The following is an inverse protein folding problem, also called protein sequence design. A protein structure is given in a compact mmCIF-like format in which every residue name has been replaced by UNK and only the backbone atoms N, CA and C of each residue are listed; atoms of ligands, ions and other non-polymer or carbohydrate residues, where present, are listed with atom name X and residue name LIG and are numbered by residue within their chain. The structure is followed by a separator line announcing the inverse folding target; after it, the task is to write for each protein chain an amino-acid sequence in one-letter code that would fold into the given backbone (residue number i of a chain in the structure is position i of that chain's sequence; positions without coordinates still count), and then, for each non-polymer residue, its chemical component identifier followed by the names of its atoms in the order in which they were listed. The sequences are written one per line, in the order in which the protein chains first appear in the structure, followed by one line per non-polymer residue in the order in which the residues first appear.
data_IF_727080385424
#
_entry.id   IF_727080385424
#
_cell.length_a   1.000
_cell.length_b   1.000
_cell.length_c   1.000
_cell.angle_alpha   90.00
_cell.angle_beta   90.00
_cell.angle_gamma   90.00
#
_symmetry.space_group_name_H-M   'P 1'
#
loop_
_entity.id
_entity.type
_entity.pdbx_description
1 polymer ?
#
# COMPACT_ATOMS: atom_id res chain seq x y z
N UNK A 1 26.65 -51.69 17.19
CA UNK A 1 26.30 -50.64 16.57
C UNK A 1 25.66 -49.73 17.28
N UNK A 2 26.29 -48.33 17.80
CA UNK A 2 25.99 -47.43 19.02
C UNK A 2 24.82 -47.03 18.12
N UNK A 3 23.28 -46.77 18.86
CA UNK A 3 22.07 -46.39 18.70
C UNK A 3 22.01 -45.26 19.66
N UNK A 4 21.52 -44.01 19.62
CA UNK A 4 20.92 -42.68 19.72
C UNK A 4 19.35 -42.67 19.96
N UNK A 5 19.12 -42.17 20.81
CA UNK A 5 17.61 -42.23 21.37
C UNK A 5 17.05 -40.96 20.09
N UNK A 6 15.80 -40.76 20.65
CA UNK A 6 15.38 -39.81 19.48
C UNK A 6 15.41 -38.09 20.21
N UNK A 7 16.08 -38.30 21.49
CA UNK A 7 16.15 -37.04 21.72
C UNK A 7 17.56 -36.32 21.61
N UNK A 8 18.39 -37.53 21.82
CA UNK A 8 19.78 -37.01 21.17
C UNK A 8 19.68 -36.57 19.87
N UNK A 9 18.94 -37.78 19.10
CA UNK A 9 18.75 -37.24 17.30
C UNK A 9 18.74 -35.72 17.62
N UNK A 10 17.39 -35.46 18.32
CA UNK A 10 16.79 -34.11 17.77
C UNK A 10 17.78 -33.19 17.99
N UNK A 11 18.71 -32.62 19.24
CA UNK A 11 19.74 -32.43 19.81
C UNK A 11 20.96 -32.36 18.60
N UNK A 12 21.25 -33.34 18.24
CA UNK A 12 22.42 -33.48 16.71
C UNK A 12 22.10 -32.66 15.65
N UNK A 13 20.56 -32.97 15.49
CA UNK A 13 20.22 -32.36 13.84
C UNK A 13 19.55 -30.80 14.16
N UNK A 14 19.70 -30.52 15.43
CA UNK A 14 18.70 -29.07 15.70
C UNK A 14 17.30 -28.99 14.73
N UNK A 15 16.29 -30.30 15.04
CA UNK A 15 15.27 -30.42 15.00
C UNK A 15 14.26 -31.24 16.07
N UNK A 16 12.82 -30.73 16.34
CA UNK A 16 12.26 -31.08 17.68
C UNK A 16 11.93 -32.75 17.62
N UNK A 17 11.43 -33.08 18.85
CA UNK A 17 11.84 -34.80 19.17
C UNK A 17 10.56 -35.28 18.03
N UNK A 18 9.49 -34.61 18.02
CA UNK A 18 8.43 -35.18 17.40
C UNK A 18 8.63 -35.18 16.07
N UNK A 19 9.47 -34.20 15.49
CA UNK A 19 9.79 -34.13 13.76
C UNK A 19 10.69 -36.01 13.69
N UNK A 20 11.78 -35.93 14.42
CA UNK A 20 12.52 -37.15 14.51
C UNK A 20 11.80 -38.42 14.36
N UNK A 21 10.51 -38.54 15.35
CA UNK A 21 9.41 -39.28 15.77
C UNK A 21 8.86 -39.81 14.11
N UNK A 22 8.44 -38.72 13.59
CA UNK A 22 7.45 -38.76 12.24
C UNK A 22 8.62 -39.16 11.08
N UNK A 23 10.00 -38.86 11.00
CA UNK A 23 10.61 -39.43 10.01
C UNK A 23 11.17 -40.63 10.65
N UNK A 24 10.90 -41.38 11.72
CA UNK A 24 11.48 -42.67 11.99
C UNK A 24 10.03 -43.40 11.07
N UNK A 25 8.48 -43.11 11.54
CA UNK A 25 8.19 -43.64 11.23
C UNK A 25 7.59 -43.71 9.74
N UNK A 26 7.74 -42.73 9.08
CA UNK A 26 8.17 -42.38 7.60
C UNK A 26 9.40 -43.58 7.23
N UNK A 27 10.18 -44.71 7.94
CA UNK A 27 11.21 -45.20 7.34
C UNK A 27 11.71 -43.93 6.58
N UNK A 28 12.53 -42.69 7.06
CA UNK A 28 13.15 -42.17 6.46
C UNK A 28 14.45 -41.60 6.61
N UNK A 29 14.50 -42.57 8.09
CA UNK A 29 16.35 -42.42 8.80
C UNK A 29 16.30 -44.11 8.25
N UNK A 30 16.91 -44.26 7.83
CA UNK A 30 17.78 -45.65 7.63
C UNK A 30 18.58 -46.09 8.76
N UNK A 31 17.91 -47.53 8.89
CA UNK A 31 18.60 -48.07 10.03
C UNK A 31 17.97 -47.98 11.33
N UNK A 32 17.10 -46.78 11.42
CA UNK A 32 15.93 -46.61 12.79
C UNK A 32 15.31 -47.56 13.46
N UNK A 33 15.34 -48.12 14.82
CA UNK A 33 14.68 -49.69 14.81
C UNK A 33 13.73 -48.77 15.98
N UNK A 34 12.59 -49.75 16.32
CA UNK A 34 11.87 -49.78 17.09
C UNK A 34 11.98 -50.59 18.20
N UNK A 35 12.20 -50.51 19.39
CA UNK A 35 12.08 -50.83 20.54
C UNK A 35 10.70 -50.23 21.51
N UNK A 36 10.44 -51.47 21.90
CA UNK A 36 8.86 -51.43 22.59
C UNK A 36 8.26 -49.82 22.02
N UNK A 37 7.98 -48.70 22.87
CA UNK A 37 7.34 -47.35 22.64
C UNK A 37 8.13 -46.66 22.21
N UNK A 38 10.04 -46.92 22.04
CA UNK A 38 10.96 -45.79 21.47
C UNK A 38 11.48 -46.48 20.24
N UNK A 39 11.66 -45.12 19.65
CA UNK A 39 12.79 -45.08 18.31
C UNK A 39 14.33 -45.21 18.35
N UNK A 40 15.32 -46.29 18.24
CA UNK A 40 16.61 -45.82 18.36
C UNK A 40 16.59 -45.98 16.83
N UNK A 41 18.31 -44.67 16.98
CA UNK A 41 18.45 -44.69 15.46
C UNK A 41 20.24 -44.51 15.79
N UNK A 42 20.88 -45.32 14.56
CA UNK A 42 21.92 -45.25 14.63
C UNK A 42 22.86 -44.00 14.43
N UNK A 43 24.11 -43.75 15.20
CA UNK A 43 24.70 -42.86 15.77
C UNK A 43 25.30 -42.01 14.50
N UNK A 44 25.24 -42.90 13.51
CA UNK A 44 25.83 -42.22 12.52
C UNK A 44 24.86 -41.94 11.45
N UNK A 45 23.62 -42.31 11.34
CA UNK A 45 22.58 -41.93 10.85
C UNK A 45 22.83 -39.98 10.63
N UNK A 46 22.28 -39.72 9.55
CA UNK A 46 22.51 -37.93 8.91
C UNK A 46 20.36 -37.94 9.13
N UNK A 47 20.23 -36.55 9.52
CA UNK A 47 18.92 -35.78 9.10
C UNK A 47 18.91 -36.14 7.32
N UNK A 48 18.03 -36.81 6.65
CA UNK A 48 17.52 -36.98 5.65
C UNK A 48 17.73 -35.25 5.12
N UNK A 49 17.97 -35.44 3.80
CA UNK A 49 17.92 -34.06 3.56
C UNK A 49 15.99 -33.66 2.74
N UNK A 50 15.54 -34.31 2.69
CA UNK A 50 13.91 -34.08 3.02
C UNK A 50 13.47 -34.09 4.66
N UNK A 51 14.35 -34.21 5.05
CA UNK A 51 13.84 -33.97 6.65
C UNK A 51 14.51 -32.23 7.10
N UNK A 52 15.57 -31.98 6.61
CA UNK A 52 16.26 -30.40 6.64
C UNK A 52 14.82 -29.75 6.55
N UNK A 53 13.57 -29.48 7.64
CA UNK A 53 12.37 -28.32 7.38
C UNK A 53 12.08 -28.49 6.26
N UNK A 54 11.26 -28.02 5.37
CA UNK A 54 10.56 -27.55 4.26
C UNK A 54 11.67 -26.61 4.36
N UNK A 55 12.92 -26.61 3.03
CA UNK A 55 13.62 -25.71 2.65
C UNK A 55 12.47 -24.91 2.27
N UNK A 56 12.65 -23.33 2.93
CA UNK A 56 11.74 -22.27 3.00
C UNK A 56 11.11 -22.62 1.68
N UNK A 57 9.64 -22.86 1.37
CA UNK A 57 9.17 -23.22 0.34
C UNK A 57 9.32 -21.77 -0.38
N UNK A 58 11.01 -21.54 -1.55
CA UNK A 58 11.18 -20.66 -2.56
C UNK A 58 10.24 -19.74 -2.82
N UNK A 59 9.27 -18.63 -2.31
CA UNK A 59 7.84 -18.36 -2.71
C UNK A 59 7.78 -18.04 -4.38
N UNK A 60 7.22 -18.98 -5.23
CA UNK A 60 7.04 -19.04 -6.58
C UNK A 60 7.11 -17.44 -7.06
N UNK A 61 8.31 -17.46 -8.03
CA UNK A 61 8.44 -15.96 -8.48
C UNK A 61 6.34 -15.21 -9.05
N UNK A 62 6.65 -14.11 -7.87
CA UNK A 62 5.50 -13.52 -8.42
C UNK A 62 5.43 -12.73 -9.86
N UNK A 63 4.00 -12.85 -10.34
CA UNK A 63 3.79 -12.43 -11.71
C UNK A 63 3.17 -10.81 -11.17
N UNK A 64 4.15 -9.68 -10.78
CA UNK A 64 3.59 -8.86 -10.26
C UNK A 64 4.56 -7.70 -9.69
N UNK A 65 4.72 -6.04 -10.59
CA UNK A 65 5.54 -5.34 -10.24
C UNK A 65 5.52 -5.01 -8.79
N UNK A 66 4.50 -5.43 -8.17
CA UNK A 66 4.49 -4.72 -6.69
C UNK A 66 4.24 -5.75 -5.31
N UNK A 67 5.16 -6.25 -5.29
CA UNK A 67 5.76 -7.88 -4.64
C UNK A 67 5.40 -7.52 -3.29
N UNK A 68 5.31 -6.33 -2.68
CA UNK A 68 4.91 -6.01 -1.11
C UNK A 68 3.61 -5.80 -1.15
N UNK A 69 2.73 -5.75 -2.22
CA UNK A 69 1.06 -6.05 -2.14
C UNK A 69 0.47 -7.19 -2.17
N UNK A 70 1.94 -8.27 -2.85
CA UNK A 70 0.86 -9.72 -2.70
C UNK A 70 1.38 -10.31 -1.13
N UNK A 71 1.19 -11.69 -1.05
CA UNK A 71 1.54 -12.81 0.12
C UNK A 71 2.65 -12.78 0.66
N UNK A 72 3.69 -12.57 0.16
CA UNK A 72 5.21 -12.45 0.59
C UNK A 72 5.26 -11.61 1.69
N UNK A 73 4.32 -10.70 1.74
CA UNK A 73 4.44 -9.73 2.96
C UNK A 73 3.18 -9.90 3.88
N UNK A 74 3.53 -10.64 4.51
CA UNK A 74 2.02 -11.81 5.04
C UNK A 74 1.86 -11.91 6.88
N UNK A 75 3.00 -11.28 7.16
CA UNK A 75 3.03 -11.01 8.59
C UNK A 75 3.47 -9.72 9.21
N UNK A 76 2.59 -9.24 10.08
CA UNK A 76 3.12 -8.10 10.89
C UNK A 76 4.34 -7.91 11.55
N UNK A 77 5.40 -6.69 11.59
CA UNK A 77 6.64 -7.23 12.55
C UNK A 77 7.76 -7.92 11.53
N UNK A 78 7.47 -8.86 10.40
CA UNK A 78 8.19 -9.87 10.03
C UNK A 78 8.91 -9.06 8.15
N UNK A 79 8.51 -7.92 8.26
CA UNK A 79 8.90 -7.50 6.72
C UNK A 79 10.46 -7.56 6.56
N UNK A 80 11.53 -7.33 7.36
CA UNK A 80 12.61 -7.42 7.14
C UNK A 80 12.99 -8.98 6.74
N UNK A 81 12.50 -9.73 7.61
CA UNK A 81 12.35 -11.63 7.53
C UNK A 81 11.85 -12.00 6.02
N UNK A 82 11.22 -11.23 5.59
CA UNK A 82 10.15 -11.01 4.42
C UNK A 82 11.48 -11.03 3.01
N UNK A 83 11.96 -9.85 3.42
CA UNK A 83 12.59 -9.74 2.43
C UNK A 83 14.27 -10.78 2.33
N UNK A 84 14.59 -10.89 3.42
CA UNK A 84 15.89 -12.06 3.74
C UNK A 84 15.18 -13.47 2.83
N UNK A 85 13.85 -14.03 2.94
CA UNK A 85 13.59 -14.78 2.36
C UNK A 85 13.67 -14.91 0.72
N UNK A 86 13.92 -13.62 0.32
CA UNK A 86 13.90 -13.73 -1.39
C UNK A 86 15.72 -13.49 -1.42
N UNK A 87 16.44 -13.67 -0.72
CA UNK A 87 18.07 -13.63 -1.02
C UNK A 87 18.50 -14.55 -2.03
N UNK A 88 17.91 -15.89 -2.42
CA UNK A 88 18.34 -16.45 -3.32
C UNK A 88 17.60 -16.07 -4.68
N UNK A 89 16.75 -15.07 -4.72
CA UNK A 89 16.28 -14.48 -5.99
C UNK A 89 16.99 -13.12 -5.98
N UNK A 90 17.95 -12.47 -6.44
CA UNK A 90 18.53 -10.90 -6.31
C UNK A 90 17.53 -9.95 -7.15
N UNK A 91 16.97 -10.45 -7.93
CA UNK A 91 16.10 -9.30 -8.34
C UNK A 91 14.82 -9.28 -7.51
N UNK A 92 14.09 -10.41 -6.89
CA UNK A 92 12.77 -10.12 -6.46
C UNK A 92 13.30 -9.63 -5.20
N UNK A 93 14.61 -9.73 -4.58
CA UNK A 93 15.00 -9.61 -3.52
C UNK A 93 15.09 -7.86 -3.10
N UNK A 94 15.27 -7.90 -4.06
CA UNK A 94 16.00 -5.94 -4.64
C UNK A 94 15.10 -5.22 -4.82
N UNK A 95 13.86 -5.52 -5.16
CA UNK A 95 12.58 -5.25 -5.92
C UNK A 95 12.07 -4.97 -4.29
N UNK A 96 11.62 -5.92 -3.57
CA UNK A 96 10.92 -5.92 -2.50
C UNK A 96 11.79 -5.26 -1.27
N UNK A 97 13.00 -5.32 -1.05
CA UNK A 97 13.47 -4.62 -0.04
C UNK A 97 13.12 -3.18 -0.69
N UNK A 98 13.58 -2.83 -1.71
CA UNK A 98 13.12 -0.90 -2.17
C UNK A 98 11.95 -0.55 -1.85
N UNK A 99 10.68 -1.97 -2.27
CA UNK A 99 9.53 -1.65 -1.95
C UNK A 99 9.08 -1.27 -0.64
N UNK A 100 9.14 -2.38 0.39
CA UNK A 100 9.61 -2.13 1.90
C UNK A 100 10.22 -0.54 2.54
N UNK A 101 11.20 -0.41 1.93
CA UNK A 101 12.01 0.93 2.67
C UNK A 101 10.82 2.58 1.93
N UNK A 102 9.91 1.77 0.70
CA UNK A 102 9.01 3.27 0.21
C UNK A 102 7.96 3.29 1.51
N UNK A 103 7.55 2.25 1.58
CA UNK A 103 6.46 2.15 2.55
C UNK A 103 6.95 2.66 3.98
N UNK A 104 8.18 2.56 4.47
CA UNK A 104 9.00 3.11 5.40
C UNK A 104 9.11 4.76 5.40
N UNK A 105 8.83 5.13 3.87
CA UNK A 105 9.51 6.41 4.10
C UNK A 105 10.74 6.58 3.21
N UNK A 106 11.59 5.91 3.14
CA UNK A 106 13.34 6.06 2.90
C UNK A 106 13.18 6.32 1.62
N UNK A 107 12.79 7.63 1.07
CA UNK A 107 13.04 7.55 -0.08
C UNK A 107 13.72 8.07 -0.82
N UNK A 108 15.33 8.61 -0.13
CA UNK A 108 16.46 8.23 -0.67
C UNK A 108 16.81 7.29 -0.97
N UNK A 109 17.30 6.39 -0.30
CA UNK A 109 17.21 5.18 -0.45
C UNK A 109 16.69 4.10 -1.66
N UNK A 110 15.10 4.34 -1.65
CA UNK A 110 14.23 3.93 -2.72
C UNK A 110 14.78 4.39 -4.07
N UNK A 111 15.60 5.80 -4.09
CA UNK A 111 15.49 6.33 -5.41
C UNK A 111 17.39 5.57 -5.94
N UNK A 112 18.04 5.59 -4.53
CA UNK A 112 19.22 5.22 -5.35
C UNK A 112 19.34 3.53 -5.28
N UNK A 113 18.59 2.87 -5.22
CA UNK A 113 18.10 1.06 -5.40
C UNK A 113 17.30 1.33 -6.52
N UNK A 114 16.16 1.79 -7.26
CA UNK A 114 15.66 2.10 -8.48
C UNK A 114 16.56 2.08 -9.35
N UNK A 115 17.38 3.59 -9.17
CA UNK A 115 18.09 3.90 -10.01
C UNK A 115 19.40 2.71 -9.97
N UNK A 116 19.60 1.93 -9.42
CA UNK A 116 20.73 0.89 -9.82
C UNK A 116 20.20 -0.36 -10.10
N UNK A 117 18.70 -0.65 -9.94
CA UNK A 117 17.93 -1.34 -10.24
C UNK A 117 17.57 -1.63 -12.08
N UNK A 118 17.55 -0.36 -12.12
CA UNK A 118 17.33 -0.67 -13.30
C UNK A 118 18.21 -0.48 -14.53
N UNK A 119 19.28 -0.51 -13.99
CA UNK A 119 20.66 -0.29 -14.71
C UNK A 119 21.43 -2.26 -14.68
N UNK A 120 20.97 -2.87 -13.61
CA UNK A 120 21.61 -4.34 -13.27
C UNK A 120 20.36 -5.02 -13.70
N UNK A 121 19.35 -4.76 -13.73
CA UNK A 121 17.98 -5.96 -14.26
C UNK A 121 17.63 -5.30 -15.25
N UNK A 122 17.29 -6.48 -16.63
CA UNK A 122 16.20 -6.36 -17.78
C UNK A 122 15.58 -6.86 -18.20
N UNK A 123 14.85 -7.91 -16.89
CA UNK A 123 13.71 -8.52 -17.04
C UNK A 123 12.23 -7.79 -16.80
N UNK A 124 11.21 -8.08 -17.77
CA UNK A 124 9.95 -7.04 -17.48
C UNK A 124 9.33 -6.91 -15.94
N UNK A 125 9.37 -7.80 -15.49
CA UNK A 125 8.66 -7.15 -13.58
C UNK A 125 9.68 -6.18 -12.94
N UNK A 126 11.11 -6.84 -13.15
CA UNK A 126 12.54 -5.59 -13.00
C UNK A 126 12.22 -4.29 -13.43
N UNK A 127 11.86 -3.84 -14.49
CA UNK A 127 11.98 -2.91 -15.04
C UNK A 127 10.72 -2.16 -14.92
N UNK A 128 9.33 -2.88 -14.75
CA UNK A 128 8.18 -1.81 -14.55
C UNK A 128 8.43 -1.41 -12.69
N UNK A 129 8.40 -2.17 -11.61
CA UNK A 129 8.94 -2.09 -10.43
C UNK A 129 9.84 -0.75 -10.47
N UNK A 130 11.10 -1.10 -10.70
CA UNK A 130 11.91 0.16 -10.66
C UNK A 130 11.59 1.51 -11.42
N UNK A 131 10.52 1.18 -12.64
CA UNK A 131 10.52 2.33 -13.03
C UNK A 131 8.74 2.62 -12.25
N UNK A 132 8.01 2.12 -11.63
CA UNK A 132 6.65 2.46 -10.47
C UNK A 132 7.76 3.24 -9.08
N UNK A 133 8.88 2.90 -8.81
CA UNK A 133 9.66 3.04 -7.35
C UNK A 133 9.98 4.60 -7.38
N UNK A 134 10.54 4.72 -8.98
CA UNK A 134 11.45 5.68 -9.83
C UNK A 134 10.22 7.20 -9.74
N UNK A 135 8.58 6.07 -10.19
CA UNK A 135 7.69 7.49 -10.03
C UNK A 135 7.25 8.09 -9.22
N UNK A 136 7.31 7.13 -7.88
CA UNK A 136 6.57 7.64 -6.80
C UNK A 136 7.92 8.42 -5.70
N UNK A 137 9.00 8.10 -6.24
CA UNK A 137 10.16 9.28 -5.87
C UNK A 137 10.05 10.32 -6.40
N UNK A 138 9.46 10.69 -7.94
CA UNK A 138 9.15 11.92 -8.21
C UNK A 138 8.07 12.64 -7.52
N UNK A 139 7.26 11.73 -7.45
CA UNK A 139 6.18 12.53 -6.00
C UNK A 139 6.49 12.84 -5.35
N UNK A 140 7.45 12.60 -3.94
CA UNK A 140 8.21 13.16 -2.79
C UNK A 140 8.72 14.08 -3.22
N UNK A 141 9.27 14.44 -3.96
CA UNK A 141 10.27 15.22 -4.72
C UNK A 141 9.99 16.59 -5.62
N UNK A 142 8.72 15.92 -5.99
CA UNK A 142 7.71 17.02 -7.15
C UNK A 142 9.16 17.22 -8.25
N UNK A 143 9.67 16.22 -8.79
CA UNK A 143 10.46 16.31 -9.73
C UNK A 143 9.67 15.98 -11.43
N UNK A 144 9.33 16.40 -11.80
CA UNK A 144 8.52 16.56 -13.23
C UNK A 144 9.81 15.37 -14.47
N UNK A 145 11.09 16.14 -14.16
CA UNK A 145 11.53 15.18 -14.97
C UNK A 145 11.55 13.93 -15.17
N UNK A 146 12.01 13.51 -13.32
CA UNK A 146 12.05 12.18 -12.94
C UNK A 146 10.78 11.67 -13.17
N UNK A 147 9.14 11.97 -13.19
CA UNK A 147 8.18 11.63 -13.37
C UNK A 147 8.54 11.13 -15.03
N UNK A 148 8.27 11.88 -15.96
CA UNK A 148 8.69 11.53 -17.22
C UNK A 148 9.72 10.61 -17.51
N UNK A 149 11.05 10.02 -17.34
CA UNK A 149 11.58 9.33 -16.95
C UNK A 149 11.26 7.87 -16.74
N UNK A 150 10.62 7.80 -15.64
CA UNK A 150 9.82 6.77 -15.05
C UNK A 150 8.97 6.41 -15.76
N UNK A 151 7.99 7.48 -15.99
CA UNK A 151 6.53 7.17 -17.23
C UNK A 151 7.23 6.29 -18.76
N UNK A 152 8.60 6.89 -18.94
CA UNK A 152 9.27 6.30 -20.47
C UNK A 152 9.83 4.89 -20.14
N UNK A 153 10.44 4.52 -18.61
CA UNK A 153 10.92 3.33 -18.75
C UNK A 153 9.71 2.00 -18.03
N UNK A 154 8.39 2.75 -18.16
CA UNK A 154 7.23 2.08 -17.96
C UNK A 154 6.77 1.60 -19.01
N UNK A 155 6.76 2.79 -19.69
CA UNK A 155 5.74 2.40 -21.06
C UNK A 155 6.93 1.39 -21.98
N UNK A 156 8.13 1.57 -21.95
CA UNK A 156 8.95 0.59 -22.48
C UNK A 156 9.28 -0.83 -22.30
N UNK A 157 9.17 -0.97 -21.04
CA UNK A 157 9.28 -2.24 -20.47
C UNK A 157 9.32 -3.61 -21.53
N UNK A 158 10.18 -4.28 -21.86
CA UNK A 158 9.84 -5.38 -22.68
C UNK A 158 8.68 -6.79 -22.00
N UNK A 159 7.84 -5.69 -23.12
CA UNK A 159 6.35 -7.00 -23.09
C UNK A 159 6.33 -7.82 -23.97
N UNK A 160 6.24 -9.47 -23.79
CA UNK A 160 6.12 -10.42 -24.88
C UNK A 160 4.60 -10.49 -25.00
N UNK A 161 3.55 -10.46 -24.28
CA UNK A 161 2.77 -11.09 -24.42
C UNK A 161 1.42 -9.73 -24.10
N UNK A 162 -0.02 -10.44 -24.24
CA UNK A 162 -1.28 -9.16 -24.16
C UNK A 162 -1.47 -9.27 -22.36
N UNK A 163 -1.10 -10.20 -21.41
CA UNK A 163 -1.17 -10.19 -20.12
C UNK A 163 -0.08 -8.64 -19.21
N UNK A 164 1.34 -8.91 -19.98
CA UNK A 164 2.15 -8.28 -19.95
C UNK A 164 2.04 -6.37 -19.97
N UNK A 165 1.54 -6.62 -21.49
CA UNK A 165 0.40 -5.16 -21.80
C UNK A 165 -0.37 -4.57 -20.82
N UNK A 166 -1.20 -5.34 -20.37
CA UNK A 166 -2.48 -4.81 -19.64
C UNK A 166 -1.90 -4.62 -18.02
N UNK A 167 -0.51 -5.37 -17.20
CA UNK A 167 0.61 -4.92 -16.54
C UNK A 167 0.95 -3.66 -16.65
N UNK A 168 1.86 -3.43 -17.92
CA UNK A 168 1.73 -2.23 -18.07
C UNK A 168 0.79 -0.70 -17.58
N UNK A 169 -0.17 -0.87 -18.88
CA UNK A 169 -1.34 -0.40 -18.38
C UNK A 169 -2.21 -0.22 -17.06
N UNK A 170 -1.87 -1.14 -15.98
CA UNK A 170 -2.46 -0.74 -14.41
C UNK A 170 -1.27 0.07 -13.83
N UNK A 171 0.21 -0.51 -14.33
CA UNK A 171 1.34 0.22 -13.50
C UNK A 171 0.82 1.81 -13.62
N UNK A 172 0.77 2.38 -14.72
CA UNK A 172 0.30 3.52 -15.40
C UNK A 172 -0.65 4.27 -14.80
N UNK A 173 -2.01 3.15 -14.81
CA UNK A 173 -2.83 3.71 -13.52
C UNK A 173 -2.64 3.89 -12.09
N UNK A 174 -1.76 2.84 -11.64
CA UNK A 174 -1.23 3.44 -10.45
C UNK A 174 -0.49 4.45 -10.04
N UNK A 175 0.61 5.18 -10.98
CA UNK A 175 0.93 5.97 -10.65
C UNK A 175 0.24 7.77 -11.23
N UNK A 176 -0.40 7.51 -11.89
CA UNK A 176 -1.43 8.84 -12.61
C UNK A 176 -2.57 8.76 -11.17
N UNK A 177 -3.58 7.77 -10.75
CA UNK A 177 -4.28 7.49 -9.80
C UNK A 177 -2.92 8.95 -8.75
N UNK A 178 -1.94 8.06 -8.32
CA UNK A 178 -1.35 8.95 -7.27
C UNK A 178 -1.27 10.33 -7.17
N UNK A 179 -0.93 11.13 -8.51
CA UNK A 179 -1.23 13.09 -8.39
C UNK A 179 -2.63 12.98 -8.76
N UNK A 180 -3.67 11.88 -9.01
CA UNK A 180 -5.37 12.44 -9.32
C UNK A 180 -4.96 12.93 -10.67
N UNK A 181 -3.83 12.60 -11.52
CA UNK A 181 -4.75 13.15 -12.89
C UNK A 181 -5.35 11.58 -13.65
N UNK A 182 -6.35 12.01 -14.08
CA UNK A 182 -7.22 10.92 -14.10
C UNK A 182 -7.72 10.96 -16.34
N UNK A 183 -6.75 10.78 -16.80
CA UNK A 183 -6.40 10.62 -18.13
C UNK A 183 -6.44 9.01 -18.59
N UNK A 184 -7.06 8.90 -19.64
CA UNK A 184 -6.37 8.22 -20.13
C UNK A 184 -6.53 6.26 -19.44
N UNK A 185 -7.13 6.36 -18.41
CA UNK A 185 -7.64 4.92 -18.09
C UNK A 185 -8.08 3.83 -18.77
N UNK A 186 -7.66 2.36 -18.42
CA UNK A 186 -8.34 1.31 -19.22
C UNK A 186 -9.68 1.22 -18.71
N UNK A 187 -10.91 0.49 -19.75
CA UNK A 187 -11.62 0.36 -19.70
C UNK A 187 -12.15 -0.66 -18.58
N UNK A 188 -11.07 -1.84 -18.16
CA UNK A 188 -10.98 -2.63 -17.55
C UNK A 188 -10.92 -2.39 -16.31
N UNK A 189 -10.32 -1.27 -15.56
CA UNK A 189 -9.78 -0.36 -14.59
C UNK A 189 -10.59 0.39 -14.37
N UNK A 190 -11.78 1.21 -15.10
CA UNK A 190 -12.86 1.73 -14.57
C UNK A 190 -14.19 1.16 -14.08
N UNK A 191 -14.33 -0.09 -14.93
CA UNK A 191 -15.33 -1.17 -14.79
C UNK A 191 -15.45 -1.82 -13.36
N UNK A 192 -13.64 -1.48 -13.06
CA UNK A 192 -13.54 -2.77 -11.65
C UNK A 192 -12.75 -3.79 -12.38
N UNK A 193 -13.43 -4.54 -13.55
CA UNK A 193 -13.10 -5.74 -13.95
C UNK A 193 -11.31 -6.08 -14.23
N UNK A 194 -11.26 -6.90 -12.86
CA UNK A 194 -9.56 -7.38 -12.97
C UNK A 194 -9.05 -8.71 -13.60
N UNK A 195 -10.42 -9.70 -14.37
CA UNK A 195 -10.01 -10.72 -14.96
C UNK A 195 -8.87 -10.88 -15.62
N UNK A 196 -8.28 -9.73 -16.67
CA UNK A 196 -7.17 -9.95 -17.51
C UNK A 196 -6.32 -9.65 -16.96
N UNK A 197 -6.10 -9.52 -15.34
CA UNK A 197 -4.75 -9.62 -15.12
C UNK A 197 -4.42 -10.70 -14.34
N UNK A 198 -3.09 -10.85 -13.89
CA UNK A 198 -2.24 -11.86 -13.31
C UNK A 198 -3.18 -11.83 -12.00
N UNK A 199 -3.29 -12.93 -10.69
CA UNK A 199 -4.30 -13.07 -9.81
C UNK A 199 -3.07 -12.20 -8.83
N UNK A 200 -1.88 -12.38 -9.08
CA UNK A 200 -0.63 -11.39 -8.45
C UNK A 200 -0.89 -10.13 -8.20
N UNK A 201 -1.64 -9.26 -9.11
CA UNK A 201 -2.02 -8.02 -9.56
C UNK A 201 -3.20 -7.47 -8.84
N UNK A 202 -3.57 -8.41 -8.68
CA UNK A 202 -5.28 -7.99 -8.23
C UNK A 202 -5.83 -7.45 -6.80
N UNK A 203 -4.52 -7.83 -5.53
CA UNK A 203 -4.34 -7.04 -4.74
C UNK A 203 -4.41 -5.34 -4.74
N UNK A 204 -3.03 -4.83 -5.77
CA UNK A 204 -2.58 -3.83 -6.43
C UNK A 204 -4.20 -2.85 -7.01
N UNK A 205 -4.08 -3.88 -7.77
CA UNK A 205 -5.82 -3.37 -8.33
C UNK A 205 -7.07 -2.58 -7.55
N UNK A 206 -6.90 -3.72 -6.72
CA UNK A 206 -8.37 -3.10 -5.55
C UNK A 206 -7.75 -2.00 -4.84
N UNK A 207 -6.48 -1.72 -4.56
CA UNK A 207 -6.10 -0.52 -3.76
C UNK A 207 -6.09 0.81 -4.22
N UNK A 208 -5.67 0.69 -5.85
CA UNK A 208 -5.86 1.88 -6.42
C UNK A 208 -7.12 2.42 -7.32
N UNK A 209 -7.71 0.94 -7.92
CA UNK A 209 -9.14 1.02 -8.07
C UNK A 209 -10.02 2.47 -6.98
N UNK A 210 -9.64 1.97 -5.84
CA UNK A 210 -10.56 2.73 -5.24
C UNK A 210 -10.05 4.37 -4.70
N UNK A 211 -8.47 4.06 -5.18
CA UNK A 211 -8.40 5.63 -5.58
C UNK A 211 -9.19 6.78 -6.36
N UNK A 212 -9.52 5.52 -7.66
CA UNK A 212 -10.22 5.91 -8.68
C UNK A 212 -11.38 6.08 -8.52
N UNK A 213 -11.94 5.37 -7.53
CA UNK A 213 -13.14 5.74 -7.33
C UNK A 213 -13.79 6.71 -6.57
N UNK A 214 -12.67 7.36 -5.69
CA UNK A 214 -12.53 8.86 -5.24
C UNK A 214 -12.43 10.01 -5.94
N UNK A 215 -11.07 9.93 -6.94
CA UNK A 215 -11.16 10.64 -7.96
C UNK A 215 -12.40 11.04 -9.09
N UNK A 216 -13.37 10.27 -9.17
CA UNK A 216 -14.59 9.74 -10.22
C UNK A 216 -15.48 10.66 -9.26
N UNK A 217 -15.43 10.29 -7.75
CA UNK A 217 -16.40 10.83 -7.11
C UNK A 217 -16.08 12.71 -6.84
N UNK A 218 -15.09 12.59 -6.79
CA UNK A 218 -14.54 14.34 -6.61
C UNK A 218 -15.29 14.99 -8.23
N UNK A 219 -14.57 14.22 -9.10
CA UNK A 219 -14.62 14.60 -10.58
C UNK A 219 -16.42 15.12 -10.33
N UNK A 220 -17.23 14.44 -10.39
CA UNK A 220 -18.81 14.03 -10.78
C UNK A 220 -19.20 15.35 -9.68
N UNK A 221 -18.80 15.20 -8.76
CA UNK A 221 -19.14 16.79 -7.14
C UNK A 221 -18.94 17.85 -7.92
N UNK A 222 -17.01 18.24 -8.49
CA UNK A 222 -17.08 19.28 -9.23
C UNK A 222 -17.62 19.61 -9.92
N UNK A 223 -18.29 19.52 -11.23
CA UNK A 223 -18.73 19.16 -12.46
C UNK A 223 -17.86 19.58 -13.58
N UNK A 224 -16.38 18.36 -13.15
CA UNK A 224 -15.61 18.19 -14.67
C UNK A 224 -15.96 16.59 -14.68
N UNK A 225 -17.43 16.10 -14.31
CA UNK A 225 -17.76 15.22 -15.22
C UNK A 225 -19.03 14.78 -14.84
N UNK A 226 -19.77 14.06 -15.77
CA UNK A 226 -20.90 13.81 -15.24
C UNK A 226 -21.24 12.83 -15.49
N UNK A 227 -22.55 11.99 -14.72
CA UNK A 227 -22.54 10.32 -14.48
C UNK A 227 -24.52 10.76 -14.43
N UNK A 228 -25.09 10.55 -15.25
CA UNK A 228 -26.55 10.61 -15.52
C UNK A 228 -27.34 9.80 -13.87
N UNK A 229 -27.65 10.65 -13.08
CA UNK A 229 -28.55 10.21 -12.17
C UNK A 229 -27.56 9.96 -10.88
N UNK A 230 -26.45 10.34 -11.15
CA UNK A 230 -25.55 9.95 -9.82
C UNK A 230 -24.51 11.10 -9.47
N UNK A 231 -24.83 11.82 -8.28
CA UNK A 231 -24.11 12.61 -7.57
C UNK A 231 -23.04 12.45 -7.15
N UNK A 232 -21.99 13.01 -6.72
CA UNK A 232 -20.52 12.91 -6.20
C UNK A 232 -20.47 12.26 -4.83
N UNK A 233 -21.25 13.29 -3.73
CA UNK A 233 -21.79 12.85 -3.07
C UNK A 233 -22.31 11.48 -2.62
N UNK A 234 -23.31 11.34 -3.54
CA UNK A 234 -23.92 9.68 -3.38
C UNK A 234 -22.72 8.73 -3.57
N UNK A 235 -22.40 8.66 -4.41
CA UNK A 235 -20.83 7.99 -4.97
C UNK A 235 -19.85 7.73 -3.54
N UNK A 236 -19.74 9.28 -3.50
CA UNK A 236 -18.82 9.06 -2.18
C UNK A 236 -19.49 8.44 -0.86
N UNK A 237 -20.73 8.60 -0.84
CA UNK A 237 -21.39 7.41 0.29
C UNK A 237 -21.39 6.14 0.07
N UNK A 238 -21.33 5.78 -1.69
CA UNK A 238 -21.35 4.19 -1.39
C UNK A 238 -19.68 3.32 -1.19
N UNK A 239 -18.82 4.17 -1.45
CA UNK A 239 -17.38 3.63 -1.04
C UNK A 239 -16.81 3.02 -0.21
N UNK A 240 -17.70 3.03 1.09
CA UNK A 240 -17.47 2.21 2.35
C UNK A 240 -17.64 0.58 2.04
N UNK A 241 -19.13 0.52 1.16
CA UNK A 241 -19.54 -0.60 0.77
C UNK A 241 -18.43 -1.38 -0.12
N UNK A 242 -18.06 -0.70 -0.73
CA UNK A 242 -17.48 -1.05 -2.11
C UNK A 242 -15.60 -1.88 -1.00
N UNK A 243 -15.46 -1.22 -0.05
CA UNK A 243 -14.64 -1.36 0.33
C UNK A 243 -14.41 -2.01 1.53
N UNK A 244 -15.54 -2.76 2.34
CA UNK A 244 -15.38 -3.56 3.38
C UNK A 244 -14.85 -4.96 2.87
N UNK A 245 -15.88 -5.37 1.75
CA UNK A 245 -15.66 -6.73 1.29
C UNK A 245 -14.27 -7.09 0.67
N UNK A 246 -13.23 -6.01 0.58
CA UNK A 246 -11.71 -6.09 -0.20
C UNK A 246 -11.19 -5.89 1.19
N UNK A 247 -11.52 -5.57 2.28
CA UNK A 247 -10.60 -5.74 3.45
C UNK A 247 -10.57 -6.64 4.11
N UNK A 248 -12.00 -7.33 3.90
CA UNK A 248 -11.98 -8.80 4.14
C UNK A 248 -11.03 -9.75 3.39
N UNK A 249 -10.84 -9.56 1.95
CA UNK A 249 -10.43 -10.10 1.55
C UNK A 249 -9.21 -10.31 1.51
N UNK A 250 -8.09 -9.09 2.04
CA UNK A 250 -7.28 -8.86 2.24
C UNK A 250 -6.73 -9.50 3.71
N UNK A 251 -7.74 -9.52 4.72
CA UNK A 251 -7.39 -10.32 5.69
C UNK A 251 -7.35 -11.42 5.53
N UNK A 252 -8.11 -12.47 4.62
CA UNK A 252 -8.68 -13.78 4.06
C UNK A 252 -7.25 -14.22 3.85
N UNK A 253 -6.58 -13.56 2.53
CA UNK A 253 -5.07 -13.34 1.76
C UNK A 253 -4.19 -13.56 2.86
N UNK A 254 -4.29 -12.35 3.75
CA UNK A 254 -2.97 -12.33 4.55
C UNK A 254 -2.08 -11.31 3.96
N UNK A 255 -2.43 -10.13 2.96
CA UNK A 255 -2.17 -9.14 2.10
C UNK A 255 -2.39 -7.64 2.95
N UNK A 256 -0.81 -7.69 4.09
CA UNK A 256 -0.48 -6.33 4.86
C UNK A 256 -0.82 -5.29 3.92
N UNK A 257 0.17 -5.08 3.47
CA UNK A 257 0.05 -3.35 2.84
C UNK A 257 -1.31 -3.22 2.16
N UNK A 258 -1.83 -3.89 1.20
CA UNK A 258 -3.21 -3.59 0.85
C UNK A 258 -4.58 -3.61 1.69
N UNK A 259 -4.47 -4.63 3.09
CA UNK A 259 -5.14 -4.09 4.40
C UNK A 259 -4.92 -2.91 4.82
N UNK A 260 -3.85 -2.25 4.83
CA UNK A 260 -3.54 -0.76 5.19
C UNK A 260 -3.72 0.19 4.24
N UNK A 261 -3.98 0.48 2.93
CA UNK A 261 -4.19 1.00 2.26
C UNK A 261 -5.87 0.98 1.81
N UNK A 262 -6.36 -0.27 2.12
CA UNK A 262 -8.00 -0.28 2.16
C UNK A 262 -8.60 -0.01 3.80
N UNK A 263 -7.83 -0.18 4.37
CA UNK A 263 -8.48 0.62 5.75
C UNK A 263 -8.34 1.74 6.02
N UNK A 264 -7.34 2.47 5.51
CA UNK A 264 -6.98 4.08 5.67
C UNK A 264 -8.16 4.18 4.83
N UNK A 265 -8.37 4.21 3.35
CA UNK A 265 -8.92 4.61 2.41
C UNK A 265 -10.55 4.68 2.96
N UNK A 266 -11.06 3.49 3.68
CA UNK A 266 -12.26 3.05 4.24
C UNK A 266 -12.56 4.45 4.92
N UNK A 267 -11.41 4.65 6.03
CA UNK A 267 -11.89 5.79 7.29
C UNK A 267 -11.69 7.27 6.58
N UNK A 268 -11.60 7.73 5.71
CA UNK A 268 -11.33 8.21 5.18
C UNK A 268 -12.83 8.62 4.32
N UNK A 269 -13.29 7.49 3.89
CA UNK A 269 -14.77 7.75 3.55
C UNK A 269 -15.30 7.80 4.57
N UNK A 270 -15.68 6.94 5.94
CA UNK A 270 -16.52 7.20 6.79
C UNK A 270 -16.11 8.84 7.58
N UNK A 271 -15.19 9.26 7.53
CA UNK A 271 -14.70 10.71 8.44
C UNK A 271 -15.46 11.75 7.05
N UNK A 272 -15.34 11.42 5.98
CA UNK A 272 -15.89 12.67 5.11
C UNK A 272 -17.33 12.17 4.97
N UNK A 273 -17.60 11.08 5.80
CA UNK A 273 -19.59 10.99 6.05
C UNK A 273 -20.21 11.06 7.10
N UNK A 274 -18.81 11.29 8.41
CA UNK A 274 -19.37 12.25 9.97
C UNK A 274 -19.39 10.89 10.75
N UNK A 275 -19.11 9.83 9.91
CA UNK A 275 -19.37 8.08 10.89
C UNK A 275 -17.70 7.98 12.03
N UNK A 276 -17.24 9.15 12.44
CA UNK A 276 -16.32 9.01 13.29
C UNK A 276 -15.94 8.12 14.11
N UNK A 277 -16.39 7.22 14.92
CA UNK A 277 -16.17 6.06 15.09
C UNK A 277 -15.95 4.88 14.44
N UNK A 278 -16.24 5.13 13.09
CA UNK A 278 -15.92 3.80 12.48
C UNK A 278 -14.78 4.24 11.67
N UNK A 279 -14.53 5.47 11.77
CA UNK A 279 -13.21 6.00 10.75
C UNK A 279 -12.26 5.48 12.03
N UNK A 280 -12.10 5.67 13.15
CA UNK A 280 -11.75 5.35 14.41
C UNK A 280 -11.16 4.14 14.28
N UNK A 281 -12.25 2.68 13.98
CA UNK A 281 -11.80 1.99 14.14
C UNK A 281 -10.77 0.87 12.79
N UNK A 282 -10.77 1.58 12.10
CA UNK A 282 -10.05 1.52 10.71
C UNK A 282 -9.02 1.99 10.80
N UNK A 283 -8.61 3.60 11.28
CA UNK A 283 -7.18 4.35 11.56
C UNK A 283 -6.60 3.48 12.52
N UNK A 284 -7.10 2.54 13.78
CA UNK A 284 -6.34 1.57 14.64
C UNK A 284 -6.01 0.64 14.40
N UNK A 285 -7.15 -0.51 13.67
CA UNK A 285 -6.28 -1.49 12.88
C UNK A 285 -5.37 -1.20 11.83
N UNK A 286 -5.26 0.25 11.06
CA UNK A 286 -4.47 0.09 9.89
C UNK A 286 -2.70 0.65 10.63
N UNK A 287 -3.35 1.75 11.64
CA UNK A 287 -1.55 1.79 13.17
C UNK A 287 -1.37 0.47 13.36
N UNK A 288 -1.97 -0.25 14.00
CA UNK A 288 -1.53 -1.37 14.45
C UNK A 288 -1.11 -2.37 13.36
N UNK A 289 -1.10 -2.58 12.07
CA UNK A 289 -0.67 -3.21 11.12
C UNK A 289 1.28 -2.09 10.38
N UNK A 290 0.50 -1.26 10.94
CA UNK A 290 1.92 -0.33 9.94
C UNK A 290 2.85 0.18 11.01
N UNK A 291 2.84 0.53 12.31
CA UNK A 291 3.82 0.55 12.99
C UNK A 291 4.77 0.00 13.77
N UNK A 292 4.69 -1.06 13.91
CA UNK A 292 5.90 -2.38 14.22
C UNK A 292 6.62 -2.66 12.70
N UNK A 293 6.58 -2.48 11.94
CA UNK A 293 7.75 -2.77 10.65
C UNK A 293 7.79 -1.16 9.84
N UNK A 294 7.63 0.16 11.03
CA UNK A 294 8.03 1.28 10.70
C UNK A 294 7.42 1.92 9.16
N UNK A 295 6.52 1.43 8.99
CA UNK A 295 5.52 1.48 7.54
C UNK A 295 4.77 3.05 7.40
N UNK A 296 5.86 3.80 7.88
CA UNK A 296 5.21 5.33 8.29
C UNK A 296 4.87 6.09 6.94
N UNK A 297 5.40 5.81 6.14
CA UNK A 297 5.73 6.27 4.28
C UNK A 297 3.81 5.86 3.71
N UNK A 298 3.18 5.00 4.46
CA UNK A 298 2.46 4.60 4.17
C UNK A 298 0.72 5.53 4.74
N UNK A 299 1.22 5.64 6.10
CA UNK A 299 0.54 6.64 6.80
C UNK A 299 0.13 8.22 6.18
N UNK A 300 1.65 8.45 5.99
CA UNK A 300 1.84 9.93 5.72
C UNK A 300 1.23 10.46 4.11
N UNK A 301 1.05 9.48 3.62
CA UNK A 301 -0.41 9.94 2.56
C UNK A 301 -1.78 9.90 2.43
N UNK A 302 -1.97 9.77 4.05
CA UNK A 302 -3.12 9.92 4.72
C UNK A 302 -3.48 10.88 5.48
N UNK A 303 -2.19 11.73 6.02
CA UNK A 303 -2.46 12.54 7.30
C UNK A 303 -3.45 13.63 6.69
N UNK A 304 -3.21 14.15 5.64
CA UNK A 304 -3.80 15.30 5.40
C UNK A 304 -5.76 14.97 4.90
N UNK A 305 -5.72 14.42 5.40
CA UNK A 305 -7.57 13.24 5.00
C UNK A 305 -8.23 13.84 6.81
N UNK A 306 -7.59 14.06 7.68
CA UNK A 306 -7.74 13.16 9.32
C UNK A 306 -7.99 14.51 10.34
N UNK A 307 -7.49 15.86 9.88
CA UNK A 307 -7.23 17.23 10.39
C UNK A 307 -6.93 17.00 11.98
N UNK A 308 -5.54 16.06 12.04
CA UNK A 308 -5.13 15.57 13.34
C UNK A 308 -5.54 14.35 13.87
N UNK A 309 -6.73 13.91 13.90
CA UNK A 309 -6.87 12.37 14.41
C UNK A 309 -6.50 11.18 13.73
N UNK A 310 -5.64 11.23 12.74
CA UNK A 310 -4.48 10.63 12.23
C UNK A 310 -3.72 10.27 13.55
N UNK A 311 -2.59 11.20 13.78
CA UNK A 311 -1.77 11.61 14.47
C UNK A 311 -2.35 11.29 15.99
N UNK A 312 -3.64 11.51 16.33
CA UNK A 312 -4.19 11.11 17.57
C UNK A 312 -4.14 9.88 18.00
N UNK A 313 -4.30 8.84 17.25
CA UNK A 313 -4.10 7.17 17.54
C UNK A 313 -3.16 7.25 16.78
N UNK A 314 -1.83 7.68 16.24
CA UNK A 314 -0.75 6.95 16.01
C UNK A 314 -0.15 7.15 17.58
N UNK A 315 0.34 8.13 17.94
CA UNK A 315 0.36 8.77 19.47
C UNK A 315 -0.15 7.92 20.64
N UNK A 316 -1.25 7.15 20.48
CA UNK A 316 -1.67 5.88 21.28
C UNK A 316 -0.61 4.85 21.26
N UNK A 317 -0.12 4.65 20.19
CA UNK A 317 0.81 3.13 19.86
C UNK A 317 2.07 3.64 20.19
N UNK A 318 2.86 4.84 19.61
CA UNK A 318 3.89 4.74 19.35
C UNK A 318 3.87 6.62 19.23
N UNK A 319 4.31 7.40 20.28
CA UNK A 319 4.42 8.92 20.32
C UNK A 319 5.50 9.27 19.40
N UNK A 320 6.59 8.37 19.13
CA UNK A 320 7.74 9.12 18.15
C UNK A 320 7.57 8.81 16.99
N UNK A 321 6.55 7.75 16.41
CA UNK A 321 5.88 7.93 15.15
C UNK A 321 5.58 8.94 14.54
N UNK A 322 4.31 10.11 15.86
CA UNK A 322 4.00 10.98 15.14
C UNK A 322 5.13 11.96 14.36
N UNK A 323 6.19 12.15 14.88
CA UNK A 323 7.20 13.32 14.80
C UNK A 323 8.15 12.54 13.32
N UNK A 324 8.28 11.41 13.27
CA UNK A 324 8.58 10.60 11.86
C UNK A 324 7.65 10.85 10.90
N UNK A 325 6.38 10.48 11.03
CA UNK A 325 5.27 11.10 9.99
C UNK A 325 4.89 12.37 9.41
N UNK A 326 5.21 13.57 10.14
CA UNK A 326 5.13 14.45 10.52
C UNK A 326 6.63 15.07 9.01
N UNK A 327 7.60 15.01 10.08
CA UNK A 327 8.05 15.28 9.06
C UNK A 327 8.00 14.71 7.30
N UNK A 328 7.85 13.38 7.59
CA UNK A 328 7.67 12.64 6.49
C UNK A 328 6.46 13.58 5.61
N UNK A 329 5.47 13.69 6.08
CA UNK A 329 4.31 14.53 5.50
C UNK A 329 5.45 16.29 4.58
N UNK A 330 5.35 16.94 5.70
CA UNK A 330 6.27 17.94 5.08
C UNK A 330 6.66 17.88 4.03
N UNK A 331 7.02 17.07 3.59
CA UNK A 331 8.28 16.41 2.38
C UNK A 331 6.96 16.24 1.14
N UNK A 332 6.32 15.20 1.84
CA UNK A 332 5.71 14.69 0.93
C UNK A 332 4.58 15.69 -0.17
N UNK A 333 4.43 16.64 1.02
CA UNK A 333 2.55 17.31 0.88
C UNK A 333 3.65 18.48 -0.63
N UNK A 334 4.64 19.00 0.20
CA UNK A 334 5.47 19.77 -0.89
C UNK A 334 5.91 19.16 -2.07
N UNK A 335 6.22 18.10 -2.12
CA UNK A 335 6.77 17.63 -3.43
C UNK A 335 5.08 16.48 -4.10
N UNK A 336 4.33 16.12 -4.02
CA UNK A 336 3.11 15.79 -4.43
C UNK A 336 2.47 16.88 -4.56
N UNK A 337 2.12 18.17 -3.68
CA UNK A 337 1.44 19.36 -4.90
C UNK A 337 2.28 19.68 -5.93
N UNK A 338 3.60 19.71 -6.20
CA UNK A 338 4.36 20.35 -7.07
C UNK A 338 4.18 19.47 -8.30
N UNK A 339 4.60 18.34 -8.03
CA UNK A 339 4.21 17.22 -9.48
C UNK A 339 3.24 17.31 -10.05
N UNK A 340 1.98 16.85 -9.00
CA UNK A 340 0.71 17.26 -9.30
C UNK A 340 -0.19 18.14 -9.96
N UNK A 341 0.15 19.18 -9.66
CA UNK A 341 0.01 20.54 -10.26
C UNK A 341 0.97 20.56 -11.40
N UNK A 342 2.43 20.81 -11.84
CA UNK A 342 2.66 20.68 -13.29
C UNK A 342 1.89 19.55 -14.04
N UNK A 343 1.76 18.27 -13.79
CA UNK A 343 1.14 17.26 -14.61
C UNK A 343 -0.27 17.70 -15.36
N UNK A 344 -0.64 18.02 -13.81
CA UNK A 344 -2.68 18.55 -14.08
C UNK A 344 -2.46 19.95 -14.96
N UNK A 345 -1.76 20.36 -15.21
CA UNK A 345 -1.74 21.96 -15.19
C UNK A 345 -2.61 22.51 -14.33
N UNK A 346 -2.54 23.03 -13.38
CA UNK A 346 -3.52 23.37 -12.13
C UNK A 346 -2.70 23.61 -10.42
N UNK A 347 -2.91 25.19 -10.00
CA UNK A 347 -2.23 25.25 -8.98
C UNK A 347 -3.04 24.22 -7.60
N UNK A 348 -2.00 24.10 -6.54
CA UNK A 348 -2.49 23.11 -5.69
C UNK A 348 -2.01 24.06 -4.52
N UNK A 349 -2.87 24.28 -3.76
CA UNK A 349 -2.76 24.78 -2.28
C UNK A 349 -2.39 24.53 -1.36
N UNK A 350 -0.93 24.33 -0.90
CA UNK A 350 0.08 23.95 0.05
C UNK A 350 0.20 24.95 1.34
N UNK A 351 -0.91 25.89 1.13
CA UNK A 351 -0.57 26.57 2.43
C UNK A 351 -2.04 26.43 3.44
N UNK A 352 -2.74 25.73 2.82
CA UNK A 352 -4.08 25.51 3.68
C UNK A 352 -3.26 24.52 4.81
N UNK A 353 -4.13 24.72 6.36
CA UNK A 353 -3.90 24.50 7.49
C UNK A 353 -4.85 22.53 7.45
N UNK A 354 -4.30 21.61 7.74
CA UNK A 354 -5.18 20.76 7.51
C UNK A 354 -7.23 20.59 8.07
N UNK A 355 -7.03 21.62 8.49
CA UNK A 355 -8.67 21.71 8.83
C UNK A 355 -8.91 22.68 7.39
N UNK A 356 -8.61 23.32 7.36
CA UNK A 356 -8.79 24.42 5.88
C UNK A 356 -9.38 23.03 4.77
N UNK A 357 -8.17 22.59 4.52
CA UNK A 357 -7.89 22.15 3.71
C UNK A 357 -9.04 20.25 3.38
N UNK A 358 -9.32 20.28 4.68
CA UNK A 358 -11.10 19.31 4.64
C UNK A 358 -11.81 19.85 4.75
N UNK A 359 -12.39 20.90 5.06
CA UNK A 359 -13.51 21.94 4.31
C UNK A 359 -13.62 22.64 2.97
N UNK A 360 -12.46 22.44 2.69
CA UNK A 360 -12.25 22.44 1.59
C UNK A 360 -12.48 21.55 0.56
N UNK A 361 -12.33 20.65 0.58
CA UNK A 361 -12.58 19.12 0.59
C UNK A 361 -14.22 18.72 0.47
N UNK A 362 -15.00 19.15 1.46
CA UNK A 362 -16.09 18.63 1.64
C UNK A 362 -17.05 19.73 0.99
N UNK A 363 -16.85 21.34 0.68
CA UNK A 363 -17.24 21.93 0.34
C UNK A 363 -16.96 21.76 -1.56
N UNK A 364 -15.80 20.99 -2.16
CA UNK A 364 -15.79 20.21 -3.40
C UNK A 364 -16.43 19.23 -3.58
N UNK A 365 -16.79 18.73 -2.75
CA UNK A 365 -17.78 17.12 -3.09
C UNK A 365 -19.18 17.71 -2.78
N UNK A 366 -20.00 19.46 -2.70
CA UNK A 366 -20.86 19.79 -2.79
C UNK A 366 -21.89 19.15 -1.36
N UNK A 367 -21.03 19.63 -0.12
CA UNK A 367 -21.82 19.57 0.88
C UNK A 367 -22.04 21.06 1.34
N UNK A 368 -22.83 21.22 2.05
CA UNK A 368 -23.79 22.33 2.70
C UNK A 368 -23.05 22.91 3.49
N UNK A 369 -22.76 24.20 4.18
CA UNK A 369 -22.29 24.95 5.10
C UNK A 369 -23.02 23.92 6.76
N UNK A 370 -24.11 23.31 6.61
CA UNK A 370 -25.17 23.14 7.49
C UNK A 370 -24.27 21.90 7.78
N UNK A 371 -24.33 21.10 6.79
CA UNK A 371 -23.81 19.38 6.72
C UNK A 371 -22.58 19.41 7.02
N UNK A 372 -21.70 20.21 6.80
CA UNK A 372 -19.70 20.41 6.67
C UNK A 372 -19.85 20.80 8.52
N UNK A 373 -21.02 21.31 8.39
CA UNK A 373 -20.72 22.18 10.32
C UNK A 373 -21.11 20.94 11.43
N UNK A 374 -22.40 20.31 11.05
CA UNK A 374 -22.49 18.81 11.41
C UNK A 374 -21.62 17.54 11.63
N UNK A 375 -20.83 17.41 10.89
CA UNK A 375 -20.42 16.68 10.23
C UNK A 375 -18.75 16.55 10.97
N UNK A 376 -18.13 18.24 11.01
CA UNK A 376 -17.25 18.67 11.56
C UNK A 376 -17.20 19.00 13.07
N UNK A 377 -18.61 18.34 13.91
CA UNK A 377 -18.97 19.26 15.10
C UNK A 377 -18.61 20.79 15.18
N UNK A 378 -18.98 21.57 14.41
CA UNK A 378 -18.75 22.84 15.11
C UNK A 378 -19.77 23.96 14.49
N UNK A 379 -19.75 25.30 14.48
CA UNK A 379 -20.68 25.94 14.33
C UNK A 379 -20.88 26.18 12.80
N UNK A 380 -21.73 26.79 12.19
CA UNK A 380 -21.60 27.04 11.04
C UNK A 380 -21.26 28.46 10.33
N UNK A 381 -20.83 28.87 11.40
CA UNK A 381 -20.29 30.03 11.57
C UNK A 381 -18.67 30.14 11.78
N UNK A 382 -18.60 29.04 12.31
CA UNK A 382 -16.86 28.74 12.07
C UNK A 382 -16.73 28.20 10.54
N UNK A 383 -17.24 27.53 9.98
CA UNK A 383 -17.24 27.13 8.60
C UNK A 383 -17.23 28.18 7.84
N UNK A 384 -18.03 28.83 7.92
CA UNK A 384 -18.28 30.36 7.02
C UNK A 384 -16.76 31.28 7.33
N UNK A 385 -16.51 31.23 8.14
CA UNK A 385 -15.23 31.70 8.21
C UNK A 385 -13.91 31.38 8.40
N UNK A 386 -14.10 30.10 8.06
CA UNK A 386 -12.95 29.29 7.37
C UNK A 386 -13.11 29.23 5.88
N UNK A 387 -14.16 29.11 5.07
CA UNK A 387 -14.22 29.52 3.92
C UNK A 387 -13.89 30.74 3.32
N UNK A 388 -14.02 31.61 4.34
CA UNK A 388 -13.76 33.24 4.26
C UNK A 388 -11.89 33.12 4.26
N UNK A 389 -11.36 32.15 5.02
CA UNK A 389 -10.22 32.17 4.93
C UNK A 389 -9.29 31.37 4.00
N UNK A 390 -10.12 30.28 3.53
CA UNK A 390 -9.46 29.29 2.33
C UNK A 390 -9.13 30.25 1.17
N UNK A 391 -10.40 31.34 1.01
CA UNK A 391 -10.43 32.11 -0.25
C UNK A 391 -9.51 33.26 -0.32
N UNK A 392 -9.17 33.87 0.67
CA UNK A 392 -8.28 34.53 1.07
C UNK A 392 -6.54 34.36 0.89
N UNK A 393 -6.65 33.14 1.41
CA UNK A 393 -5.46 32.43 1.21
C UNK A 393 -5.07 32.14 -0.31
N UNK A 394 -6.05 31.24 -1.14
CA UNK A 394 -5.90 31.17 -2.14
C UNK A 394 -6.08 31.76 -3.02
N UNK A 395 -6.97 32.81 -2.89
CA UNK A 395 -6.81 34.05 -4.12
C UNK A 395 -8.04 32.78 -5.35
N UNK A 396 -8.99 32.26 -5.17
CA UNK A 396 -10.30 31.84 -5.38
C UNK A 396 -11.36 32.69 -5.07
N UNK A 397 -11.77 33.37 -6.21
CA UNK A 397 -13.15 33.83 -6.18
C UNK A 397 -14.15 33.43 -5.03
N UNK A 398 -14.76 32.29 -5.00
CA UNK A 398 -15.42 31.20 -4.26
C UNK A 398 -15.55 30.04 -3.82
N UNK A 399 -16.06 29.37 -2.83
CA UNK A 399 -16.06 28.01 -2.56
C UNK A 399 -16.00 26.92 -3.91
N UNK A 400 -16.77 27.56 -5.07
CA UNK A 400 -16.91 26.08 -6.30
C UNK A 400 -15.99 26.29 -7.02
N UNK A 401 -15.08 27.10 -6.55
CA UNK A 401 -13.65 26.77 -6.99
C UNK A 401 -12.54 25.65 -6.14
N UNK A 402 -13.29 25.57 -5.12
CA UNK A 402 -12.21 24.87 -4.14
C UNK A 402 -12.05 23.58 -4.85
N UNK A 403 -12.42 23.00 -5.82
CA UNK A 403 -11.90 21.53 -6.73
C UNK A 403 -10.47 21.98 -7.47
N UNK A 404 -10.42 23.48 -8.14
CA UNK A 404 -9.24 23.40 -8.44
C UNK A 404 -7.94 23.57 -7.89
N UNK A 405 -8.02 24.06 -6.69
CA UNK A 405 -7.08 24.38 -5.55
C UNK A 405 -6.30 22.73 -4.47
N UNK A 406 -7.26 21.37 -4.98
CA UNK A 406 -7.34 20.32 -3.72
C UNK A 406 -6.39 19.36 -5.01
#
# INVERSE_FOLDING_TARGET
MDLITVKEASKKWGVTERRVQILCSQEKIKGAVRFGRAWMIPSYAVLPSSAKGEEPHMPMPKKSPFLDMTTLYNRVGEADKCVEMLINNPEAHALFEAQIAYRRGEIDKVYDHARYFLRAHSGFYAILGGGMLLALCAIWRGDVNLWHEAKKHICEAPCENENEREIISLSLAIIDSSIYDNKDYPEWFVSGNFELLPPDAHPACKVFYIKYLYMAAFAIASKQAELEGVTGLALMKMIPNTIEPLITQAVVDKTVIPEIYLRMSCAVAYHNSGMREKAIAHIDKAVALAVPDGLYGVLTEYVRHFDGLLEERISLVDEKAVLIINELYSRYKIGWARLSGAVRNKYIATNLTPREHEVAKLCAFGFSVKEIASMLYISESTIKQTVARIITKTGVNDKSEFSFIL
#
